data_IF_708181134739
#
_entry.id   IF_708181134739
#
_cell.length_a   1.000
_cell.length_b   1.000
_cell.length_c   1.000
_cell.angle_alpha   90.00
_cell.angle_beta   90.00
_cell.angle_gamma   90.00
#
_symmetry.space_group_name_H-M   'P 1'
#
loop_
_entity.id
_entity.type
_entity.pdbx_description
1 polymer ?
#
# COMPACT_ATOMS: atom_id res chain seq x y z
N UNK A 1 -31.06 12.77 5.27
CA UNK A 1 -30.32 12.23 4.39
C UNK A 1 -28.60 12.01 3.85
N UNK A 2 -28.30 10.59 3.92
CA UNK A 2 -27.27 9.93 4.48
C UNK A 2 -25.87 11.07 4.17
N UNK A 3 -24.90 11.41 4.41
CA UNK A 3 -23.89 11.39 4.06
C UNK A 3 -22.74 10.80 3.52
N UNK A 4 -22.84 10.31 2.11
CA UNK A 4 -21.88 9.41 2.15
C UNK A 4 -20.53 9.43 2.56
N UNK A 5 -19.79 8.31 3.30
CA UNK A 5 -18.62 7.90 3.41
C UNK A 5 -17.72 8.63 2.64
N UNK A 6 -16.49 9.60 2.69
CA UNK A 6 -15.19 9.89 2.12
C UNK A 6 -14.41 8.77 2.25
N UNK A 7 -13.49 8.14 0.95
CA UNK A 7 -12.32 7.72 1.23
C UNK A 7 -11.47 8.36 0.90
N UNK A 8 -10.24 7.92 1.39
CA UNK A 8 -8.92 8.80 1.40
C UNK A 8 -7.76 7.57 1.18
N UNK A 9 -7.09 7.54 0.09
CA UNK A 9 -6.49 6.18 -0.27
C UNK A 9 -4.91 6.72 -0.13
N UNK A 10 -4.31 6.27 0.35
CA UNK A 10 -2.72 7.30 0.16
C UNK A 10 -1.41 6.15 -0.45
N UNK A 11 -0.80 6.16 -1.00
CA UNK A 11 0.14 4.92 -1.25
C UNK A 11 1.54 5.74 -1.52
N UNK A 12 2.89 5.62 -1.00
CA UNK A 12 4.05 5.91 -1.27
C UNK A 12 5.20 4.73 -1.98
N UNK A 13 5.28 5.22 -2.81
CA UNK A 13 6.45 4.33 -3.80
C UNK A 13 7.87 3.89 -2.41
N UNK A 14 8.34 2.82 -2.97
CA UNK A 14 9.20 2.13 -2.56
C UNK A 14 9.63 2.06 -0.91
N UNK A 15 8.39 2.25 0.14
CA UNK A 15 8.44 2.07 1.42
C UNK A 15 8.23 0.67 1.83
N UNK A 16 9.96 0.47 2.75
CA UNK A 16 9.84 -0.77 3.37
C UNK A 16 8.88 -1.18 4.76
N UNK A 17 8.39 -1.87 4.89
CA UNK A 17 7.19 -2.28 5.94
C UNK A 17 7.91 -2.04 7.31
N UNK A 18 9.27 -2.17 7.70
CA UNK A 18 10.30 -2.17 8.88
C UNK A 18 10.03 -0.58 8.91
N UNK A 19 10.49 0.19 8.28
CA UNK A 19 10.73 1.48 8.24
C UNK A 19 9.44 2.57 8.64
N UNK A 20 8.66 2.08 9.65
CA UNK A 20 8.08 2.62 10.54
C UNK A 20 7.68 2.40 11.99
N UNK A 21 8.21 3.55 12.60
CA UNK A 21 8.12 3.70 14.81
C UNK A 21 6.96 2.66 14.98
N UNK A 22 6.15 2.68 14.83
CA UNK A 22 5.15 1.77 14.93
C UNK A 22 4.94 0.35 14.58
N UNK A 23 5.93 -0.04 13.57
CA UNK A 23 5.84 -1.06 13.78
C UNK A 23 7.81 -1.77 14.47
N UNK A 24 8.43 -0.32 15.05
CA UNK A 24 9.01 -0.94 16.54
C UNK A 24 10.81 -0.37 15.76
N UNK A 25 10.82 0.28 14.82
CA UNK A 25 12.06 0.76 13.99
C UNK A 25 12.63 1.54 14.94
N UNK A 26 14.03 1.26 15.31
CA UNK A 26 14.65 1.60 16.11
C UNK A 26 15.34 3.14 15.61
N UNK A 27 15.41 3.78 14.79
CA UNK A 27 15.74 5.16 14.08
C UNK A 27 14.71 5.53 13.48
N UNK A 28 13.82 5.24 12.63
CA UNK A 28 13.01 6.40 11.69
C UNK A 28 11.80 6.85 12.44
N UNK A 29 11.60 7.79 12.43
CA UNK A 29 10.31 8.54 12.94
C UNK A 29 9.51 8.92 12.32
N UNK A 30 8.27 8.16 12.62
CA UNK A 30 6.57 8.39 11.98
C UNK A 30 5.72 8.79 12.87
N UNK A 31 5.77 10.14 13.26
CA UNK A 31 4.55 9.78 14.56
C UNK A 31 3.34 10.37 13.86
N UNK A 32 3.06 10.91 12.57
CA UNK A 32 1.72 11.10 12.21
C UNK A 32 0.93 9.81 11.55
N UNK A 33 2.00 8.87 10.92
CA UNK A 33 1.55 7.54 10.74
C UNK A 33 1.29 6.66 11.94
N UNK A 34 2.30 6.83 12.92
CA UNK A 34 1.72 6.33 14.59
C UNK A 34 0.84 7.08 15.21
N UNK A 35 0.69 7.90 15.04
CA UNK A 35 -1.35 8.47 15.29
C UNK A 35 -2.14 7.76 14.90
N UNK A 36 -1.88 7.59 13.29
CA UNK A 36 -2.79 7.16 12.58
C UNK A 36 -3.16 5.90 12.66
N UNK A 37 -1.88 5.21 13.33
CA UNK A 37 -2.38 3.47 13.63
C UNK A 37 -2.65 3.21 14.90
N UNK A 38 -2.49 4.05 16.06
CA UNK A 38 -2.77 4.35 17.30
C UNK A 38 -4.53 4.61 16.72
N UNK A 39 -5.24 4.92 16.33
CA UNK A 39 -5.90 5.36 16.20
C UNK A 39 -7.27 4.21 15.11
N UNK A 40 -6.45 3.59 14.78
CA UNK A 40 -6.75 2.69 13.44
C UNK A 40 -6.61 1.08 13.61
N UNK A 41 -5.91 0.78 12.55
CA UNK A 41 -5.79 -1.13 12.40
C UNK A 41 -4.06 -1.10 11.42
N UNK A 42 -3.55 -1.42 12.48
CA UNK A 42 -2.28 -1.74 11.62
C UNK A 42 -2.00 -3.20 10.89
N UNK A 43 -1.44 -3.43 9.93
CA UNK A 43 -1.81 -4.43 9.28
C UNK A 43 -0.20 -4.95 9.22
N UNK A 44 0.56 -5.93 10.51
CA UNK A 44 2.21 -6.16 10.39
C UNK A 44 2.14 -7.25 9.29
N UNK A 45 1.69 -7.67 8.68
CA UNK A 45 2.21 -9.03 7.75
C UNK A 45 1.16 -8.70 6.59
N UNK A 46 1.54 -7.24 5.82
CA UNK A 46 1.30 -7.01 4.53
C UNK A 46 2.31 -7.28 3.26
N UNK A 47 2.02 -7.45 2.00
CA UNK A 47 2.95 -7.98 1.15
C UNK A 47 2.20 -7.29 0.05
N UNK A 48 3.28 -6.80 -0.62
CA UNK A 48 2.77 -6.67 -2.23
C UNK A 48 2.81 -8.01 -3.21
N UNK A 49 1.91 -7.66 -3.93
CA UNK A 49 1.51 -9.08 -4.76
C UNK A 49 2.43 -9.26 -5.78
N UNK A 50 3.58 -8.38 -6.34
CA UNK A 50 4.36 -8.10 -7.08
C UNK A 50 5.29 -7.27 -6.88
N UNK A 51 6.40 -7.27 -8.06
CA UNK A 51 7.40 -5.94 -7.90
C UNK A 51 7.89 -6.08 -9.66
N UNK A 52 7.94 -4.65 -10.13
CA UNK A 52 8.31 -3.63 -9.68
C UNK A 52 6.68 -2.79 -9.68
N UNK A 53 7.35 -1.17 -9.40
CA UNK A 53 6.00 -0.48 -9.21
C UNK A 53 4.69 -0.54 -10.15
N UNK A 54 5.02 -0.27 -11.41
CA UNK A 54 3.74 -0.42 -12.31
C UNK A 54 2.55 -1.91 -11.93
N UNK A 55 3.67 -3.24 -12.14
CA UNK A 55 3.03 -4.33 -11.63
C UNK A 55 1.98 -4.11 -10.42
N UNK A 56 2.54 -3.84 -9.46
CA UNK A 56 2.04 -4.02 -8.23
C UNK A 56 1.10 -2.56 -8.00
N UNK A 57 1.32 -1.84 -8.80
CA UNK A 57 0.32 -0.75 -8.49
C UNK A 57 -1.37 -1.56 -9.27
N UNK A 58 -0.78 -1.97 -10.45
CA UNK A 58 -1.72 -2.87 -11.35
C UNK A 58 -2.68 -3.77 -9.95
N UNK A 59 -2.06 -4.43 -9.38
CA UNK A 59 -2.65 -5.23 -8.53
C UNK A 59 -3.60 -4.64 -7.63
N UNK A 60 -2.46 -3.38 -6.98
CA UNK A 60 -3.54 -2.71 -6.04
C UNK A 60 -4.84 -1.99 -6.66
N UNK A 61 -4.80 -1.82 -8.16
CA UNK A 61 -5.98 -1.01 -8.39
C UNK A 61 -6.95 -1.75 -9.17
N UNK A 62 -6.68 -3.10 -9.19
CA UNK A 62 -7.31 -3.82 -9.83
C UNK A 62 -8.24 -5.15 -8.94
N UNK A 63 -7.59 -5.09 -7.42
CA UNK A 63 -7.31 -6.43 -6.79
C UNK A 63 -7.40 -8.07 -7.16
N UNK A 64 -6.66 -7.63 -8.45
CA UNK A 64 -5.95 -9.04 -9.09
C UNK A 64 -4.99 -9.43 -8.92
N UNK A 65 -4.64 -10.74 -8.96
CA UNK A 65 -3.06 -10.94 -8.86
C UNK A 65 -2.19 -11.00 -10.66
N UNK A 66 -1.05 -10.95 -10.25
CA UNK A 66 -0.47 -10.69 -11.11
C UNK A 66 -0.69 -11.80 -12.85
N UNK A 67 -0.74 -13.02 -12.19
CA UNK A 67 -1.41 -14.24 -13.33
C UNK A 67 -2.49 -13.87 -13.79
N UNK A 68 -3.65 -12.91 -12.97
CA UNK A 68 -5.27 -12.31 -14.05
C UNK A 68 -4.96 -11.04 -14.57
N UNK A 69 -4.40 -9.85 -14.16
CA UNK A 69 -4.28 -8.78 -14.96
C UNK A 69 -2.87 -9.01 -16.26
N UNK A 70 -2.25 -9.41 -15.95
CA UNK A 70 -0.84 -9.40 -16.75
C UNK A 70 0.05 -8.72 -17.36
N UNK A 71 -0.14 -7.62 -16.67
CA UNK A 71 0.48 -6.39 -16.97
C UNK A 71 1.80 -6.91 -15.76
N UNK A 72 3.19 -7.43 -16.82
CA UNK A 72 3.80 -8.07 -16.07
C UNK A 72 5.35 -6.79 -15.42
N UNK A 73 5.66 -6.00 -16.18
CA UNK A 73 6.28 -5.08 -16.07
C UNK A 73 6.11 -3.78 -16.44
N UNK A 74 6.75 -2.94 -15.79
CA UNK A 74 6.85 -1.22 -15.86
C UNK A 74 6.81 -1.11 -17.73
N UNK A 75 5.09 -0.25 -17.77
CA UNK A 75 4.84 -0.04 -19.33
C UNK A 75 3.98 -0.81 -19.67
N UNK A 76 3.89 -2.10 -19.01
CA UNK A 76 2.63 -3.03 -20.11
C UNK A 76 1.77 -2.44 -19.64
N UNK A 77 1.03 -2.24 -20.69
CA UNK A 77 -0.25 -1.56 -20.53
C UNK A 77 -1.79 -2.64 -19.98
N UNK A 78 -2.81 -2.03 -19.47
CA UNK A 78 -3.75 -3.37 -19.62
C UNK A 78 -4.61 -3.37 -20.52
N UNK A 79 -4.44 -3.39 -21.42
CA UNK A 79 -5.35 -3.70 -23.00
C UNK A 79 -4.78 -5.13 -23.68
#
# INVERSE_FOLDING_TARGET
>A
MVRPRKVLFISADQWRAECLSAAGHKVVKTPHLDALAADGVLFRRHFSVTAPCGPSRTSMQTGLYLMNHRSGRNGTPLD
#
